data_IF_718018926256
#
_entry.id   IF_718018926256
#
_cell.length_a   1.000
_cell.length_b   1.000
_cell.length_c   1.000
_cell.angle_alpha   90.00
_cell.angle_beta   90.00
_cell.angle_gamma   90.00
#
_symmetry.space_group_name_H-M   'P 1'
#
loop_
_entity.id
_entity.type
_entity.pdbx_description
1 polymer ?
#
# COMPACT_ATOMS: atom_id res chain seq x y z
N UNK A 1 53.36 -10.11 -2.62
CA UNK A 1 52.48 -8.90 -3.37
C UNK A 1 51.19 -9.73 -4.04
N UNK A 2 51.21 -10.27 -4.74
CA UNK A 2 49.94 -11.23 -5.20
C UNK A 2 49.18 -11.40 -4.05
N UNK A 3 49.20 -12.00 -3.23
CA UNK A 3 48.59 -12.67 -2.45
C UNK A 3 48.11 -11.79 -1.21
N UNK A 4 48.33 -10.36 -1.43
CA UNK A 4 48.54 -9.52 -0.25
C UNK A 4 46.84 -8.88 -1.05
N UNK A 5 47.46 -7.91 -1.79
CA UNK A 5 45.81 -7.53 -3.05
C UNK A 5 44.86 -8.55 -2.23
N UNK A 6 44.69 -9.59 -3.01
CA UNK A 6 43.78 -10.37 -2.81
C UNK A 6 43.09 -10.83 -1.50
N UNK A 7 43.64 -10.74 -0.59
CA UNK A 7 43.43 -10.63 0.89
C UNK A 7 42.94 -9.29 0.97
N UNK A 8 43.17 -8.15 0.73
CA UNK A 8 42.79 -6.81 1.04
C UNK A 8 41.44 -6.58 -0.05
N UNK A 9 41.31 -7.32 -1.10
CA UNK A 9 39.76 -7.29 -1.97
C UNK A 9 38.67 -7.92 -1.32
N UNK A 10 39.11 -9.19 -0.63
CA UNK A 10 37.75 -10.01 -0.28
C UNK A 10 37.61 -9.55 1.62
N UNK A 11 38.16 -8.57 1.72
CA UNK A 11 38.12 -7.62 2.89
C UNK A 11 37.08 -6.85 2.68
N UNK A 12 37.28 -6.21 1.21
CA UNK A 12 36.78 -4.92 1.31
C UNK A 12 35.41 -5.29 0.48
N UNK A 13 35.02 -6.24 -0.22
CA UNK A 13 33.54 -6.86 -0.73
C UNK A 13 32.73 -7.37 0.50
N UNK A 14 33.49 -8.15 1.77
CA UNK A 14 32.71 -8.72 2.75
C UNK A 14 32.33 -7.36 3.53
N UNK A 15 32.91 -6.06 3.61
CA UNK A 15 33.02 -4.98 4.18
C UNK A 15 31.65 -4.78 3.84
N UNK A 16 31.57 -4.45 2.17
CA UNK A 16 30.80 -4.02 1.09
C UNK A 16 29.07 -4.56 1.09
N UNK A 17 29.06 -5.76 1.45
CA UNK A 17 28.17 -6.84 1.52
C UNK A 17 27.23 -6.64 3.00
N UNK A 18 28.22 -6.34 4.30
CA UNK A 18 27.63 -6.17 5.67
C UNK A 18 26.92 -4.79 5.66
N UNK A 19 27.57 -3.97 4.66
CA UNK A 19 26.66 -2.45 5.15
C UNK A 19 25.47 -2.28 3.59
N UNK A 20 25.22 -3.01 2.84
CA UNK A 20 24.66 -3.58 2.35
C UNK A 20 23.10 -4.05 3.23
N UNK A 21 23.74 -5.39 4.09
CA UNK A 21 22.58 -5.83 5.07
C UNK A 21 22.07 -4.83 6.02
N UNK A 22 23.12 -3.96 6.82
CA UNK A 22 22.57 -3.31 7.47
C UNK A 22 21.67 -2.19 6.98
N UNK A 23 21.61 -1.83 5.59
CA UNK A 23 20.68 -0.53 5.26
C UNK A 23 19.77 -1.03 5.08
N UNK A 24 19.46 -2.42 4.52
CA UNK A 24 18.45 -3.44 4.34
C UNK A 24 17.47 -3.72 5.89
N UNK A 25 18.05 -4.01 6.87
CA UNK A 25 17.36 -4.11 8.00
C UNK A 25 17.11 -2.40 8.30
N UNK A 26 17.86 -1.86 8.42
CA UNK A 26 17.01 -0.27 8.33
C UNK A 26 16.05 0.15 7.79
N UNK A 27 15.57 -0.05 6.26
CA UNK A 27 14.67 -0.21 5.83
C UNK A 27 13.56 -0.77 6.16
N UNK A 28 13.37 -1.81 6.55
CA UNK A 28 12.53 -2.97 7.02
C UNK A 28 12.32 -2.68 8.26
N UNK A 29 12.89 -2.39 9.22
CA UNK A 29 12.33 -1.54 10.29
C UNK A 29 11.30 -0.34 10.07
N UNK A 30 12.31 1.02 9.68
CA UNK A 30 11.25 1.91 9.32
C UNK A 30 9.97 1.40 8.25
N UNK A 31 10.29 -0.01 8.14
CA UNK A 31 8.94 -0.10 7.27
C UNK A 31 7.64 -0.57 8.51
N UNK A 32 8.33 -1.95 9.48
CA UNK A 32 7.49 -2.41 10.29
C UNK A 32 7.22 -0.88 11.39
N UNK A 33 7.14 0.06 11.00
CA UNK A 33 6.92 1.01 12.27
C UNK A 33 5.97 1.99 11.27
N UNK A 34 6.36 1.97 9.63
CA UNK A 34 5.08 2.43 8.63
C UNK A 34 3.96 2.00 8.67
N UNK A 35 4.13 0.28 8.48
CA UNK A 35 2.93 -0.73 8.82
C UNK A 35 2.18 -0.12 9.77
N UNK A 36 2.42 0.11 10.91
CA UNK A 36 1.03 0.14 12.03
C UNK A 36 0.40 1.55 11.69
N UNK A 37 1.21 2.60 11.49
CA UNK A 37 0.70 3.84 10.62
C UNK A 37 -0.14 3.98 9.76
N UNK A 38 0.35 3.23 8.85
CA UNK A 38 -0.87 2.89 7.12
C UNK A 38 -1.91 2.08 7.37
N UNK A 39 -1.66 0.93 8.49
CA UNK A 39 -2.54 0.19 8.53
C UNK A 39 -4.21 0.98 9.64
N UNK A 40 -3.06 1.96 10.07
CA UNK A 40 -4.52 2.70 11.23
C UNK A 40 -5.08 3.59 9.81
N UNK A 41 -4.37 4.22 9.25
CA UNK A 41 -4.84 5.58 7.82
C UNK A 41 -5.48 5.06 7.13
N UNK A 42 -5.27 3.99 6.62
CA UNK A 42 -5.93 3.20 4.92
C UNK A 42 -7.31 3.16 5.98
N UNK A 43 -7.54 2.48 7.54
CA UNK A 43 -8.82 2.18 7.42
C UNK A 43 -9.73 3.19 8.33
N UNK A 44 -8.72 4.11 8.43
CA UNK A 44 -9.67 5.50 8.44
C UNK A 44 -10.45 6.31 7.54
N UNK A 45 -8.80 6.26 6.70
CA UNK A 45 -9.74 6.88 5.09
C UNK A 45 -10.61 6.47 4.23
N UNK A 46 -10.72 4.78 4.51
CA UNK A 46 -11.46 3.75 3.74
C UNK A 46 -13.11 4.05 4.74
N UNK A 47 -12.78 4.17 5.79
CA UNK A 47 -14.35 4.58 6.73
C UNK A 47 -15.00 5.55 6.32
N UNK A 48 -13.88 6.46 6.34
CA UNK A 48 -14.23 7.76 6.17
C UNK A 48 -14.76 8.69 4.61
N UNK A 49 -14.12 8.02 3.77
CA UNK A 49 -14.67 7.91 2.30
C UNK A 49 -15.75 7.02 2.09
N UNK A 50 -15.83 6.25 2.51
CA UNK A 50 -17.44 4.99 2.67
C UNK A 50 -18.18 5.92 3.14
N UNK A 51 -18.37 6.25 4.54
CA UNK A 51 -19.33 7.03 5.14
C UNK A 51 -19.36 8.48 4.35
N UNK A 52 -18.35 9.44 3.66
CA UNK A 52 -19.17 10.37 3.16
C UNK A 52 -19.68 10.27 1.88
N UNK A 53 -19.18 9.03 0.97
CA UNK A 53 -20.07 8.51 -0.40
C UNK A 53 -21.18 8.21 -0.18
N UNK A 54 -21.79 7.62 1.09
CA UNK A 54 -22.94 7.28 1.03
C UNK A 54 -23.92 8.15 1.48
N UNK A 55 -23.52 9.49 2.51
CA UNK A 55 -23.96 10.56 2.71
C UNK A 55 -24.36 11.70 1.16
N UNK A 56 -23.17 11.56 1.07
CA UNK A 56 -23.26 12.38 -0.81
C UNK A 56 -24.20 11.81 -1.47
N UNK A 57 -24.39 10.25 -1.49
CA UNK A 57 -25.81 9.61 -2.32
C UNK A 57 -26.83 9.85 -1.70
N UNK A 58 -27.13 10.09 -0.42
CA UNK A 58 -28.38 10.51 0.14
C UNK A 58 -28.50 11.93 0.13
N UNK A 59 -27.65 12.79 -0.05
CA UNK A 59 -27.91 14.36 0.05
C UNK A 59 -28.00 14.67 -1.70
N UNK A 60 -27.79 13.65 -2.50
CA UNK A 60 -27.82 13.94 -4.05
C UNK A 60 -29.85 14.05 -4.06
N UNK A 61 -30.20 12.61 -3.81
CA UNK A 61 -31.18 11.87 -3.47
C UNK A 61 -32.39 13.43 -3.18
N UNK A 62 -31.86 14.01 -1.63
CA UNK A 62 -32.85 14.71 -0.79
C UNK A 62 -32.46 16.47 -1.61
N UNK A 63 -31.58 16.33 -2.58
CA UNK A 63 -31.04 17.94 -3.17
C UNK A 63 -32.26 17.60 -4.41
N UNK A 64 -32.78 16.72 -4.88
CA UNK A 64 -33.39 16.53 -6.22
C UNK A 64 -34.95 17.56 -5.54
N UNK A 65 -35.26 16.91 -4.73
CA UNK A 65 -36.60 17.88 -4.04
C UNK A 65 -36.88 19.08 -3.60
N UNK A 66 -35.37 19.57 -3.60
CA UNK A 66 -35.49 21.23 -3.08
C UNK A 66 -36.10 21.94 -4.27
N UNK A 67 -36.54 23.20 -3.84
CA UNK A 67 -36.94 23.90 -4.93
C UNK A 67 -35.63 24.98 -5.40
N UNK A 68 -34.34 24.85 -5.14
CA UNK A 68 -33.38 25.24 -5.95
C UNK A 68 -33.40 25.68 -7.25
N UNK A 69 -32.78 26.54 -7.95
CA UNK A 69 -32.42 26.51 -9.19
C UNK A 69 -31.57 25.71 -9.61
N UNK A 70 -31.57 24.69 -10.70
CA UNK A 70 -31.26 23.38 -11.15
C UNK A 70 -29.22 23.86 -11.46
N UNK A 71 -28.90 24.81 -11.72
CA UNK A 71 -27.65 25.33 -12.00
C UNK A 71 -27.07 25.17 -10.39
N UNK A 72 -27.79 26.10 -9.17
CA UNK A 72 -27.03 25.87 -8.24
C UNK A 72 -26.90 24.43 -7.19
N UNK A 73 -28.32 23.61 -7.85
CA UNK A 73 -27.99 22.19 -7.56
C UNK A 73 -26.47 21.75 -7.94
N UNK A 74 -26.79 21.50 -9.67
CA UNK A 74 -25.13 20.96 -9.96
C UNK A 74 -24.43 21.25 -9.71
N UNK A 75 -23.99 23.15 -9.45
CA UNK A 75 -22.92 23.29 -9.18
C UNK A 75 -22.05 22.35 -7.73
N UNK A 76 -23.24 22.55 -6.45
CA UNK A 76 -22.99 21.81 -5.33
C UNK A 76 -23.12 20.48 -5.51
N UNK A 77 -23.59 19.71 -6.17
CA UNK A 77 -23.02 18.37 -6.48
C UNK A 77 -22.08 17.80 -7.11
N UNK A 78 -21.18 18.56 -8.30
CA UNK A 78 -19.95 18.98 -8.43
C UNK A 78 -18.81 18.77 -7.24
N UNK A 79 -19.19 19.59 -6.64
CA UNK A 79 -18.16 20.27 -5.56
C UNK A 79 -17.92 19.48 -4.44
N UNK A 80 -19.18 18.14 -4.07
CA UNK A 80 -18.99 17.17 -2.95
C UNK A 80 -18.69 16.26 -3.93
N UNK A 81 -18.86 15.89 -4.96
CA UNK A 81 -18.18 14.68 -5.99
C UNK A 81 -16.85 14.75 -5.51
N UNK A 82 -16.33 15.77 -6.32
CA UNK A 82 -14.54 16.55 -6.28
C UNK A 82 -14.15 16.17 -4.87
N UNK A 83 -14.57 16.30 -4.17
CA UNK A 83 -13.94 16.14 -2.12
C UNK A 83 -14.02 14.45 -2.12
N UNK A 84 -15.18 14.04 -2.95
CA UNK A 84 -14.79 12.38 -2.40
C UNK A 84 -14.03 11.67 -3.77
N UNK A 85 -14.04 12.13 -4.38
CA UNK A 85 -12.66 11.24 -5.62
C UNK A 85 -11.50 11.64 -5.28
N UNK A 86 -11.44 13.29 -4.51
CA UNK A 86 -9.91 12.90 -4.01
C UNK A 86 -9.33 12.11 -3.05
N UNK A 87 -10.72 11.71 -2.07
CA UNK A 87 -10.07 10.77 -1.23
C UNK A 87 -9.93 9.49 -1.48
N UNK A 88 -10.49 9.02 -2.67
CA UNK A 88 -10.39 7.63 -3.67
C UNK A 88 -8.99 7.88 -4.10
N UNK A 89 -8.61 8.48 -4.69
CA UNK A 89 -7.16 8.79 -5.35
C UNK A 89 -6.30 8.82 -4.05
N UNK A 90 -6.53 9.16 -3.05
CA UNK A 90 -5.55 9.31 -1.83
C UNK A 90 -5.31 7.70 -1.58
N UNK A 91 -6.23 6.88 -1.32
CA UNK A 91 -6.29 5.90 -1.31
C UNK A 91 -5.94 4.95 -2.37
N UNK A 92 -6.17 5.02 -3.55
CA UNK A 92 -5.53 4.76 -4.39
C UNK A 92 -3.68 4.69 -4.61
N UNK A 93 -2.80 6.01 -4.41
CA UNK A 93 -1.87 6.73 -4.55
C UNK A 93 -1.19 5.52 -3.35
N UNK A 94 -1.94 5.30 -1.96
CA UNK A 94 -0.99 4.89 -1.28
C UNK A 94 -1.10 3.36 -1.29
N UNK A 95 -2.14 3.08 -1.75
CA UNK A 95 -2.21 1.34 -2.21
C UNK A 95 -1.73 0.77 -3.26
N UNK A 96 -1.16 1.70 -4.33
CA UNK A 96 0.40 1.70 -5.43
C UNK A 96 1.38 1.90 -4.70
N UNK A 97 1.49 2.72 -3.88
CA UNK A 97 2.60 3.11 -3.34
C UNK A 97 3.61 1.10 -2.65
N UNK A 98 2.33 1.16 -1.75
CA UNK A 98 2.18 -0.44 -0.42
C UNK A 98 2.93 -1.46 -1.73
N UNK A 99 2.06 -1.61 -2.92
CA UNK A 99 2.07 -2.67 -3.61
C UNK A 99 3.52 -2.61 -4.88
N UNK A 100 4.21 -1.67 -4.96
CA UNK A 100 5.66 -1.16 -5.32
C UNK A 100 6.51 -1.24 -4.59
N UNK A 101 6.49 -1.09 -3.70
CA UNK A 101 7.33 -1.72 -2.40
C UNK A 101 7.20 -2.92 -2.27
N UNK A 102 6.23 -3.52 -2.23
CA UNK A 102 6.06 -5.32 -1.97
C UNK A 102 6.80 -5.96 -3.27
N UNK A 103 6.31 -5.45 -4.30
CA UNK A 103 7.02 -6.04 -5.46
C UNK A 103 8.39 -5.82 -5.55
N UNK A 104 8.76 -4.69 -5.21
CA UNK A 104 10.69 -4.54 -4.46
C UNK A 104 11.27 -5.29 -4.00
N UNK A 105 10.55 -5.79 -3.09
CA UNK A 105 10.90 -6.66 -1.55
C UNK A 105 10.92 -8.28 -2.50
N UNK A 106 9.94 -8.40 -2.99
CA UNK A 106 10.17 -9.81 -3.74
C UNK A 106 11.49 -10.09 -4.84
N UNK A 107 11.18 -9.10 -5.47
CA UNK A 107 12.71 -8.80 -6.33
C UNK A 107 14.00 -8.90 -5.46
N UNK A 108 14.24 -8.58 -4.33
CA UNK A 108 15.64 -8.48 -3.73
C UNK A 108 15.36 -10.03 -3.15
N UNK A 109 14.17 -10.43 -2.82
CA UNK A 109 13.93 -12.08 -2.78
C UNK A 109 14.65 -13.26 -3.82
N UNK A 110 13.92 -12.71 -4.85
CA UNK A 110 14.38 -13.70 -5.98
C UNK A 110 16.02 -13.84 -6.14
N UNK A 111 16.71 -12.08 -6.29
CA UNK A 111 17.74 -11.78 -6.63
C UNK A 111 18.86 -12.16 -5.22
N UNK A 112 18.36 -12.46 -4.24
CA UNK A 112 18.99 -13.14 -3.07
C UNK A 112 19.08 -14.68 -3.10
N UNK A 113 17.75 -15.64 -3.85
CA UNK A 113 17.88 -16.71 -4.26
C UNK A 113 18.55 -17.62 -5.53
N UNK A 114 18.72 -15.94 -6.76
CA UNK A 114 19.67 -16.75 -7.88
C UNK A 114 21.27 -16.27 -7.89
N UNK A 115 21.37 -15.52 -6.76
CA UNK A 115 22.91 -15.38 -6.16
C UNK A 115 23.47 -16.55 -5.45
N UNK A 116 22.69 -16.90 -4.39
CA UNK A 116 22.69 -17.98 -3.99
C UNK A 116 22.79 -19.34 -4.43
N UNK A 117 22.52 -19.49 -6.21
CA UNK A 117 22.66 -20.74 -6.88
C UNK A 117 23.97 -19.97 -7.80
N UNK A 118 24.19 -19.05 -8.14
CA UNK A 118 25.52 -18.56 -8.87
C UNK A 118 26.69 -18.54 -8.40
N UNK A 119 26.35 -17.58 -7.31
CA UNK A 119 27.99 -17.87 -6.52
C UNK A 119 28.49 -18.65 -5.39
N UNK A 120 29.74 -18.47 -5.98
CA UNK A 120 30.67 -19.35 -4.71
C UNK A 120 31.52 -18.14 -3.40
N UNK A 121 30.90 -16.92 -3.56
CA UNK A 121 31.15 -16.24 -2.68
C UNK A 121 30.87 -16.24 -1.46
N UNK A 122 31.81 -16.50 -0.23
CA UNK A 122 30.81 -17.08 1.06
C UNK A 122 30.49 -15.48 1.69
N UNK A 123 30.65 -14.19 1.27
CA UNK A 123 30.29 -13.28 2.06
C UNK A 123 28.82 -12.81 1.45
N UNK A 124 28.64 -13.15 0.29
CA UNK A 124 27.69 -12.88 -0.61
C UNK A 124 26.50 -13.58 -0.28
N UNK A 125 26.42 -15.22 -0.13
CA UNK A 125 25.96 -15.91 0.00
C UNK A 125 25.50 -16.24 1.65
N UNK A 126 26.32 -15.54 2.60
CA UNK A 126 25.46 -15.43 3.96
C UNK A 126 24.52 -14.27 3.91
N UNK A 127 25.47 -13.04 3.94
CA UNK A 127 24.36 -12.31 3.41
C UNK A 127 22.68 -12.03 2.50
N UNK A 128 22.79 -13.02 1.66
CA UNK A 128 21.55 -13.14 1.18
C UNK A 128 20.42 -14.29 1.47
N UNK A 129 21.43 -15.27 2.35
CA UNK A 129 20.50 -15.93 3.70
C UNK A 129 20.17 -15.20 4.64
N UNK A 130 20.66 -14.08 5.54
CA UNK A 130 20.42 -13.22 6.27
C UNK A 130 19.47 -12.34 5.33
N UNK A 131 19.45 -12.31 4.63
CA UNK A 131 18.30 -11.00 3.74
C UNK A 131 16.76 -12.09 3.82
N UNK A 132 16.85 -13.16 3.20
CA UNK A 132 15.89 -14.43 3.08
C UNK A 132 15.19 -13.91 4.79
N UNK A 133 16.07 -14.99 5.46
CA UNK A 133 15.79 -15.48 6.61
C UNK A 133 15.03 -13.97 7.62
N UNK A 134 15.61 -12.81 7.78
CA UNK A 134 15.44 -11.41 8.04
C UNK A 134 13.52 -10.87 6.99
N UNK A 135 13.50 -11.20 5.89
CA UNK A 135 12.96 -10.75 5.41
C UNK A 135 11.39 -12.18 5.82
N UNK A 136 11.60 -12.76 5.99
CA UNK A 136 10.71 -14.13 6.39
C UNK A 136 10.40 -14.02 7.77
N UNK A 137 10.70 -13.21 8.71
CA UNK A 137 10.46 -12.88 10.07
C UNK A 137 9.83 -11.61 10.35
N UNK A 138 10.51 -10.62 9.63
CA UNK A 138 10.04 -9.38 9.44
C UNK A 138 9.07 -8.32 8.88
N UNK A 139 9.03 -8.93 6.99
CA UNK A 139 8.12 -8.81 6.66
C UNK A 139 6.69 -9.44 6.48
N UNK A 140 5.59 -8.55 6.82
CA UNK A 140 4.41 -8.97 6.15
C UNK A 140 3.87 -7.97 5.86
N UNK A 141 3.00 -8.42 4.80
CA UNK A 141 2.19 -7.44 3.91
C UNK A 141 1.20 -6.73 4.78
N UNK A 142 0.71 -5.31 4.72
CA UNK A 142 -0.19 -4.55 5.64
C UNK A 142 -1.38 -5.56 5.17
N UNK A 143 -2.61 -5.74 6.07
CA UNK A 143 -3.81 -6.35 6.75
C UNK A 143 -4.70 -5.07 6.95
N UNK A 144 -5.45 -4.76 6.18
CA UNK A 144 -6.54 -4.20 7.25
C UNK A 144 -7.43 -4.49 7.86
N UNK A 145 -8.17 -4.70 8.79
CA UNK A 145 -8.73 -5.41 9.22
C UNK A 145 -8.47 -7.26 9.80
N UNK A 146 -7.53 -7.49 9.64
CA UNK A 146 -7.04 -9.17 9.04
C UNK A 146 -8.49 -9.53 7.98
N UNK A 147 -8.87 -8.50 7.45
CA UNK A 147 -9.88 -9.20 6.41
C UNK A 147 -9.50 -8.78 5.01
N UNK A 148 -8.52 -8.08 4.96
CA UNK A 148 -8.19 -7.56 3.74
C UNK A 148 -6.71 -7.28 3.52
N UNK A 149 -5.91 -7.73 2.74
CA UNK A 149 -4.59 -7.83 2.39
C UNK A 149 -4.72 -6.38 1.87
N UNK A 150 -3.65 -5.01 2.26
CA UNK A 150 -3.98 -3.77 1.98
C UNK A 150 -2.92 -3.99 0.64
N UNK A 151 -3.64 -4.35 -0.77
CA UNK A 151 -2.84 -4.94 -2.06
C UNK A 151 -4.05 -3.73 -3.20
N UNK A 152 -3.20 -3.27 -3.86
CA UNK A 152 -4.10 -2.53 -5.37
C UNK A 152 -5.41 -2.88 -5.47
N UNK A 153 -5.85 -3.94 -5.07
CA UNK A 153 -7.02 -4.33 -5.05
C UNK A 153 -8.43 -3.92 -4.08
N UNK A 154 -8.11 -3.70 -2.83
CA UNK A 154 -8.37 -2.49 -1.29
C UNK A 154 -9.16 -1.01 -1.99
N UNK A 155 -8.98 -0.47 -2.61
CA UNK A 155 -9.61 0.69 -3.10
C UNK A 155 -10.69 -0.27 -4.03
N UNK A 156 -10.58 -1.00 -4.72
CA UNK A 156 -11.38 -1.46 -5.78
C UNK A 156 -12.86 -2.22 -4.84
N UNK A 157 -12.23 -2.58 -3.78
CA UNK A 157 -13.19 -3.11 -2.99
C UNK A 157 -13.99 -2.04 -1.96
N UNK A 158 -13.37 -1.31 -1.90
CA UNK A 158 -14.43 0.00 -1.06
C UNK A 158 -15.08 0.76 -1.94
N UNK A 159 -14.55 0.78 -3.28
CA UNK A 159 -15.58 1.28 -4.59
C UNK A 159 -17.21 0.42 -4.55
N UNK A 160 -16.46 -0.71 -4.59
CA UNK A 160 -17.31 -1.93 -5.12
C UNK A 160 -18.40 -2.13 -3.75
N UNK A 161 -18.31 -2.13 -2.50
CA UNK A 161 -18.87 -2.06 -1.32
C UNK A 161 -19.96 -0.43 -1.29
N UNK A 162 -19.07 1.01 -1.88
CA UNK A 162 -20.11 1.91 -1.95
C UNK A 162 -21.32 1.53 -3.14
N UNK A 163 -20.61 1.26 -4.17
CA UNK A 163 -21.75 1.25 -4.89
C UNK A 163 -22.93 0.51 -4.84
N UNK A 164 -22.22 -0.66 -3.72
CA UNK A 164 -23.63 -1.58 -3.50
C UNK A 164 -24.95 -1.19 -2.50
N UNK A 165 -24.00 -0.04 -1.92
CA UNK A 165 -24.73 0.28 -0.59
C UNK A 165 -25.37 1.45 -1.52
N UNK A 166 -24.96 2.44 -2.33
CA UNK A 166 -25.67 3.19 -3.05
C UNK A 166 -26.98 3.04 -3.67
N UNK A 167 -26.45 2.06 -4.51
CA UNK A 167 -27.62 1.03 -5.04
C UNK A 167 -29.06 1.03 -4.31
N UNK A 168 -28.77 -0.04 -3.23
CA UNK A 168 -29.82 0.06 -1.95
C UNK A 168 -30.42 1.35 -1.84
N UNK A 169 -29.66 1.97 -1.52
CA UNK A 169 -30.36 3.20 -1.14
C UNK A 169 -31.14 4.37 -2.05
N UNK A 170 -30.46 4.15 -3.25
CA UNK A 170 -31.72 4.44 -4.41
C UNK A 170 -33.01 3.55 -5.02
N UNK A 171 -32.93 2.24 -4.79
CA UNK A 171 -33.89 1.75 -4.39
C UNK A 171 -34.52 1.67 -3.34
N UNK A 172 -34.39 2.31 -2.25
CA UNK A 172 -35.49 2.46 -1.48
C UNK A 172 -36.01 3.67 -1.74
N UNK A 173 -35.03 5.39 -2.19
CA UNK A 173 -35.80 6.49 -2.98
C UNK A 173 -37.04 6.25 -3.84
N UNK A 174 -36.20 4.92 -4.80
CA UNK A 174 -37.96 4.80 -6.15
C UNK A 174 -39.02 4.05 -5.82
N UNK A 175 -38.58 3.32 -4.48
CA UNK A 175 -39.57 2.16 -3.71
C UNK A 175 -40.56 3.01 -2.98
N UNK A 176 -40.65 4.24 -2.50
CA UNK A 176 -41.15 5.48 -1.96
C UNK A 176 -42.34 5.97 -3.08
#
# INVERSE_FOLDING_TARGET
>A
MLSENAGQQQYFMKQEWKRLYNIYRIILKTYAIYHKLFQVLILYFGIVSFITSLINVQFWIELENLNWESYKKNVFKISISMLAIKDVLINCAISFACQKFYTTLRKVETACVETLNCTNESAARETCKNVLRYNAVAFHKIQACRLYEVDAILPIRLMMSIVSYAVVLIQFAFIK
#
